data_IF_098462368145
#
_entry.id   IF_098462368145
#
_cell.length_a   1.000
_cell.length_b   1.000
_cell.length_c   1.000
_cell.angle_alpha   90.00
_cell.angle_beta   90.00
_cell.angle_gamma   90.00
#
_symmetry.space_group_name_H-M   'P 1'
#
loop_
_entity.id
_entity.type
_entity.pdbx_description
1 polymer ?
#
# COMPACT_ATOMS: atom_id res chain seq x y z
N UNK A 1 28.00 14.93 40.61
CA UNK A 1 28.13 16.16 39.50
C UNK A 1 27.74 14.91 37.96
N UNK A 2 26.73 15.85 37.63
CA UNK A 2 25.78 15.49 36.26
C UNK A 2 26.61 14.65 35.27
N UNK A 3 25.79 13.77 34.93
CA UNK A 3 26.09 12.79 33.69
C UNK A 3 25.17 13.27 32.67
N UNK A 4 25.28 14.12 31.60
CA UNK A 4 24.48 14.54 30.31
C UNK A 4 24.24 13.88 29.59
N UNK A 5 23.19 13.03 29.72
CA UNK A 5 22.26 12.22 29.13
C UNK A 5 21.84 12.90 27.70
N UNK A 6 22.78 13.68 26.62
CA UNK A 6 22.26 14.24 25.09
C UNK A 6 20.88 13.20 24.72
N UNK A 7 19.66 13.16 25.03
CA UNK A 7 18.57 12.30 24.08
C UNK A 7 18.32 13.40 22.73
N UNK A 8 19.50 13.46 21.60
CA UNK A 8 19.12 13.44 20.11
C UNK A 8 18.13 12.57 20.01
N UNK A 9 16.86 12.89 19.57
CA UNK A 9 15.80 12.06 18.54
C UNK A 9 14.58 12.99 17.82
N UNK A 10 15.50 13.64 17.65
CA UNK A 10 14.11 15.11 16.76
C UNK A 10 14.24 14.49 15.28
N UNK A 11 14.39 13.75 14.64
CA UNK A 11 14.78 12.95 13.21
C UNK A 11 13.74 11.63 13.14
N UNK A 12 12.34 11.84 13.23
CA UNK A 12 11.72 10.45 12.24
C UNK A 12 10.63 10.87 11.27
N UNK A 13 10.10 12.31 11.10
CA UNK A 13 8.94 13.11 10.68
C UNK A 13 9.61 12.55 9.02
N UNK A 14 10.42 12.54 8.33
CA UNK A 14 10.53 12.25 7.18
C UNK A 14 10.31 10.62 6.61
N UNK A 15 11.24 10.20 7.53
CA UNK A 15 11.06 8.62 6.76
C UNK A 15 9.98 8.18 7.24
N UNK A 16 8.73 8.26 7.84
CA UNK A 16 7.57 7.52 8.30
C UNK A 16 7.32 7.71 6.91
N UNK A 17 6.58 8.89 6.31
CA UNK A 17 5.89 9.13 4.76
C UNK A 17 6.46 8.09 3.75
N UNK A 18 7.61 7.65 3.39
CA UNK A 18 8.28 6.54 2.79
C UNK A 18 7.58 5.34 2.86
N UNK A 19 7.66 5.15 4.28
CA UNK A 19 7.47 3.57 4.82
C UNK A 19 6.06 3.00 4.57
N UNK A 20 5.20 4.39 5.05
CA UNK A 20 3.68 4.43 4.81
C UNK A 20 3.27 4.25 3.58
N UNK A 21 3.90 5.09 2.20
CA UNK A 21 4.05 4.95 0.74
C UNK A 21 4.28 3.81 0.53
N UNK A 22 5.05 2.96 0.92
CA UNK A 22 5.29 1.43 0.38
C UNK A 22 4.76 0.28 1.24
N UNK A 23 3.74 0.36 2.67
CA UNK A 23 2.94 -0.15 2.95
C UNK A 23 1.51 0.03 2.10
N UNK A 24 1.02 1.26 1.30
CA UNK A 24 -0.03 1.40 0.97
C UNK A 24 0.26 0.36 -0.61
N UNK A 25 1.65 0.92 -1.48
CA UNK A 25 1.81 0.05 -2.50
C UNK A 25 2.03 -1.48 -2.48
N UNK A 26 2.35 -1.82 -1.59
CA UNK A 26 1.89 -3.50 -1.34
C UNK A 26 1.10 -4.13 -0.73
N UNK A 27 -0.02 -2.94 -0.65
CA UNK A 27 -1.32 -3.90 -0.07
C UNK A 27 -2.01 -3.49 -1.32
N UNK A 28 -1.87 -2.50 -2.16
CA UNK A 28 -2.73 -2.47 -3.65
C UNK A 28 -2.02 -3.51 -4.42
N UNK A 29 -0.38 -4.06 -4.41
CA UNK A 29 -0.41 -5.33 -5.18
C UNK A 29 -0.63 -6.17 -4.66
N UNK A 30 -1.25 -6.51 -3.44
CA UNK A 30 -1.79 -8.20 -2.40
C UNK A 30 -3.13 -8.07 -3.13
N UNK A 31 -3.86 -6.77 -3.36
CA UNK A 31 -5.32 -6.59 -3.93
C UNK A 31 -5.37 -7.13 -5.21
N UNK A 32 -4.54 -6.59 -6.06
CA UNK A 32 -4.34 -6.99 -7.83
C UNK A 32 -4.33 -8.41 -7.85
N UNK A 33 -3.26 -8.42 -7.03
CA UNK A 33 -2.77 -10.55 -7.34
C UNK A 33 -4.03 -11.31 -6.23
N UNK A 34 -4.92 -11.10 -5.29
CA UNK A 34 -6.16 -11.63 -4.97
C UNK A 34 -6.90 -11.47 -6.23
N UNK A 35 -7.49 -10.03 -7.04
CA UNK A 35 -8.67 -10.13 -8.08
C UNK A 35 -7.66 -11.04 -8.82
N UNK A 36 -6.72 -10.68 -9.07
CA UNK A 36 -6.70 -11.91 -10.49
C UNK A 36 -6.29 -13.08 -10.16
N UNK A 37 -6.61 -13.90 -9.09
CA UNK A 37 -6.67 -15.63 -8.63
C UNK A 37 -8.00 -15.30 -8.40
N UNK A 38 -9.13 -14.82 -8.62
CA UNK A 38 -10.60 -14.95 -8.93
C UNK A 38 -10.56 -15.37 -9.91
N UNK A 39 -11.68 -16.02 -9.95
CA UNK A 39 -12.05 -16.31 -11.40
C UNK A 39 -12.70 -15.05 -12.03
N UNK A 40 -13.09 -15.49 -13.47
CA UNK A 40 -13.58 -14.43 -14.77
C UNK A 40 -15.21 -14.14 -13.40
N UNK A 41 -16.11 -15.04 -13.57
CA UNK A 41 -17.43 -14.94 -12.72
C UNK A 41 -17.50 -14.42 -11.56
N UNK A 42 -16.45 -14.12 -10.55
CA UNK A 42 -16.24 -13.82 -9.62
C UNK A 42 -16.02 -12.12 -9.56
N UNK A 43 -14.52 -12.36 -10.58
CA UNK A 43 -15.03 -10.37 -11.09
C UNK A 43 -16.01 -10.07 -11.57
N UNK A 44 -16.65 -10.53 -12.67
CA UNK A 44 -18.54 -10.25 -13.14
C UNK A 44 -19.42 -9.87 -11.85
N UNK A 45 -19.05 -11.07 -11.29
CA UNK A 45 -20.48 -10.63 -10.22
C UNK A 45 -20.18 -9.28 -9.16
N UNK A 46 -18.99 -9.12 -8.91
CA UNK A 46 -18.57 -7.56 -8.71
C UNK A 46 -18.60 -6.59 -9.70
N UNK A 47 -19.19 -6.72 -10.86
CA UNK A 47 -18.45 -5.45 -11.79
C UNK A 47 -17.15 -5.26 -12.35
N UNK A 48 -16.54 -6.21 -12.03
CA UNK A 48 -15.12 -5.57 -12.80
C UNK A 48 -14.69 -6.69 -13.40
N UNK A 49 -13.99 -6.15 -14.55
CA UNK A 49 -13.54 -6.85 -16.06
C UNK A 49 -12.21 -7.23 -15.60
N UNK A 50 -11.23 -8.33 -15.89
CA UNK A 50 -9.97 -8.29 -15.60
C UNK A 50 -8.60 -7.25 -15.77
N UNK A 51 -9.16 -6.83 -17.11
CA UNK A 51 -8.41 -5.89 -17.45
C UNK A 51 -8.76 -4.59 -17.11
N UNK A 52 -9.59 -4.23 -16.31
CA UNK A 52 -10.07 -2.82 -15.33
C UNK A 52 -9.55 -2.89 -13.62
N UNK A 53 -9.10 -4.48 -13.45
CA UNK A 53 -8.73 -4.57 -11.84
C UNK A 53 -7.51 -3.56 -11.97
N UNK A 54 -6.58 -3.71 -12.60
CA UNK A 54 -5.36 -2.85 -12.42
C UNK A 54 -5.65 -1.28 -12.31
N UNK A 55 -6.71 -0.68 -13.62
CA UNK A 55 -6.91 0.80 -12.87
C UNK A 55 -7.70 1.01 -11.71
N UNK A 56 -8.43 0.10 -11.36
CA UNK A 56 -9.37 0.20 -10.24
C UNK A 56 -8.38 -0.05 -9.02
N UNK A 57 -7.61 -0.43 -9.02
CA UNK A 57 -6.30 -1.35 -7.80
C UNK A 57 -5.66 0.09 -7.82
N UNK A 58 -5.36 0.26 -8.93
CA UNK A 58 -4.25 1.64 -8.95
C UNK A 58 -4.79 3.02 -9.22
N UNK A 59 -5.83 3.28 -9.54
CA UNK A 59 -6.55 4.37 -9.11
C UNK A 59 -5.94 5.66 -10.76
N UNK A 60 -5.40 4.35 -11.60
CA UNK A 60 -5.21 4.98 -12.58
C UNK A 60 -6.73 4.52 -13.73
N UNK A 61 -7.51 5.52 -13.57
CA UNK A 61 -8.64 5.56 -14.71
C UNK A 61 -8.31 6.57 -16.03
#
# INVERSE_FOLDING_TARGET
MGLFTLTKTETTKKSAGFIAKYSETAKLRRAEKELNKMSDRMLEDIGISRGDVHGKVWGSF
#
